data_IF_684841568898
#
_entry.id   IF_684841568898
#
_cell.length_a   1.000
_cell.length_b   1.000
_cell.length_c   1.000
_cell.angle_alpha   90.00
_cell.angle_beta   90.00
_cell.angle_gamma   90.00
#
_symmetry.space_group_name_H-M   'P 1'
#
loop_
_entity.id
_entity.type
_entity.pdbx_description
1 polymer ?
#
# COMPACT_ATOMS: atom_id res chain seq x y z
N UNK A 1 -0.76 -31.79 -22.90
CA UNK A 1 -0.42 -31.56 -20.91
C UNK A 1 0.42 -30.78 -20.85
N UNK A 2 0.64 -29.44 -20.72
CA UNK A 2 1.52 -28.02 -20.53
C UNK A 2 2.68 -28.70 -19.31
N UNK A 3 3.80 -28.96 -19.33
CA UNK A 3 4.61 -29.47 -18.22
C UNK A 3 4.78 -27.80 -17.96
N UNK A 4 4.34 -28.04 -16.41
CA UNK A 4 4.88 -26.62 -15.76
C UNK A 4 6.54 -26.31 -15.68
N UNK A 5 6.33 -24.61 -15.64
CA UNK A 5 8.09 -24.42 -15.70
C UNK A 5 8.14 -25.26 -14.48
N UNK A 6 9.77 -25.14 -14.88
CA UNK A 6 10.26 -25.77 -13.07
C UNK A 6 10.97 -24.59 -12.61
N UNK A 7 10.43 -24.57 -11.27
CA UNK A 7 10.39 -23.81 -10.19
C UNK A 7 11.80 -23.27 -10.16
N UNK A 8 12.13 -22.34 -10.15
CA UNK A 8 13.38 -21.94 -10.37
C UNK A 8 13.54 -20.86 -8.76
N UNK A 9 14.33 -21.16 -7.69
CA UNK A 9 14.45 -21.01 -6.49
C UNK A 9 15.84 -19.59 -6.81
N UNK A 10 14.90 -18.15 -6.41
CA UNK A 10 16.56 -17.43 -6.47
C UNK A 10 17.11 -17.34 -4.92
N UNK A 11 18.56 -17.77 -5.05
CA UNK A 11 19.40 -16.86 -3.71
C UNK A 11 19.95 -15.80 -3.84
N UNK A 12 19.60 -15.34 -2.88
CA UNK A 12 20.17 -13.99 -2.59
C UNK A 12 21.40 -14.15 -2.07
N UNK A 13 22.49 -13.22 -2.85
CA UNK A 13 23.97 -13.18 -2.25
C UNK A 13 23.88 -12.61 -0.86
N UNK A 14 24.63 -13.26 0.27
CA UNK A 14 24.43 -13.02 1.83
C UNK A 14 24.90 -11.74 2.14
N UNK A 15 24.82 -10.38 1.94
CA UNK A 15 25.28 -9.22 2.19
C UNK A 15 24.36 -8.51 1.96
N UNK A 16 23.09 -9.38 0.95
CA UNK A 16 22.14 -8.63 0.17
C UNK A 16 20.99 -8.81 1.66
N UNK A 17 21.07 -10.27 1.89
CA UNK A 17 20.13 -10.80 2.92
C UNK A 17 20.69 -10.38 4.26
N UNK A 18 21.86 -10.44 4.90
CA UNK A 18 22.31 -9.37 5.78
C UNK A 18 21.42 -7.98 5.74
N UNK A 19 21.67 -7.31 5.10
CA UNK A 19 21.19 -5.91 5.29
C UNK A 19 19.77 -6.09 5.03
N UNK A 20 18.88 -6.55 4.82
CA UNK A 20 17.49 -7.03 4.39
C UNK A 20 16.90 -7.18 5.90
N UNK A 21 17.35 -8.44 6.79
CA UNK A 21 17.41 -8.39 8.14
C UNK A 21 17.76 -7.42 9.14
N UNK A 22 19.07 -6.75 9.03
CA UNK A 22 18.96 -5.84 9.80
C UNK A 22 17.86 -4.33 9.34
N UNK A 23 17.50 -4.25 7.96
CA UNK A 23 16.20 -3.48 7.95
C UNK A 23 15.14 -3.76 8.56
N UNK A 24 14.96 -5.09 8.79
CA UNK A 24 13.63 -5.52 9.03
C UNK A 24 13.30 -5.57 10.39
N UNK A 25 15.05 -5.76 11.17
CA UNK A 25 15.06 -5.76 13.05
C UNK A 25 14.74 -4.10 13.07
N UNK A 26 15.24 -2.91 12.22
CA UNK A 26 15.21 -1.54 12.62
C UNK A 26 13.86 -1.15 12.77
N UNK A 27 13.24 -1.76 11.34
CA UNK A 27 12.12 -1.56 11.15
C UNK A 27 10.86 -1.83 12.29
N UNK A 28 11.16 -3.09 13.27
CA UNK A 28 10.35 -3.38 14.46
C UNK A 28 10.46 -2.45 15.85
N UNK A 29 11.74 -1.34 15.68
CA UNK A 29 11.86 -0.57 16.67
C UNK A 29 10.55 0.46 16.68
N UNK A 30 10.39 1.19 17.88
CA UNK A 30 9.62 2.08 17.88
C UNK A 30 10.02 3.70 17.59
N UNK A 31 11.19 3.50 17.84
CA UNK A 31 12.00 5.11 16.76
C UNK A 31 11.60 4.93 15.34
N UNK A 32 11.72 3.74 14.20
CA UNK A 32 11.11 3.36 13.20
C UNK A 32 9.73 3.69 12.90
N UNK A 33 8.79 3.05 13.87
CA UNK A 33 7.28 3.24 13.68
C UNK A 33 7.14 4.51 13.51
N UNK A 34 7.69 5.29 14.35
CA UNK A 34 7.13 7.02 14.90
C UNK A 34 7.69 7.49 13.84
N UNK A 35 9.04 7.46 13.35
CA UNK A 35 9.29 8.31 11.60
C UNK A 35 8.59 7.74 10.38
N UNK A 36 8.23 6.67 10.41
CA UNK A 36 7.92 6.11 9.15
C UNK A 36 6.04 6.30 8.79
N UNK A 37 5.75 6.60 10.05
CA UNK A 37 4.32 7.00 10.85
C UNK A 37 3.78 8.18 9.19
N UNK A 38 4.51 8.70 9.44
CA UNK A 38 4.55 10.18 8.23
C UNK A 38 3.99 9.47 7.20
N UNK A 39 4.87 8.95 6.60
CA UNK A 39 5.07 8.34 5.05
C UNK A 39 3.60 7.13 5.02
N UNK A 40 3.37 6.61 5.86
CA UNK A 40 2.48 5.44 5.97
C UNK A 40 0.90 6.20 5.36
N UNK A 41 1.07 7.49 6.25
CA UNK A 41 0.01 8.16 5.75
C UNK A 41 -0.09 9.06 4.71
N UNK A 42 0.96 8.95 3.64
CA UNK A 42 0.75 9.43 2.35
C UNK A 42 0.23 8.03 1.25
N UNK A 43 0.56 7.19 1.88
CA UNK A 43 0.88 5.99 1.39
C UNK A 43 -0.50 5.22 1.58
N UNK A 44 -1.15 5.34 2.69
CA UNK A 44 -2.44 5.25 2.51
C UNK A 44 -3.75 5.58 2.04
N UNK A 45 -2.94 7.47 1.47
CA UNK A 45 -4.16 8.20 0.64
C UNK A 45 -4.03 7.86 -0.21
N UNK A 46 -2.27 7.30 -1.25
CA UNK A 46 -2.63 6.39 -2.22
C UNK A 46 -3.29 5.82 -2.69
N UNK A 47 -3.10 4.69 -1.69
CA UNK A 47 -3.93 3.51 -1.61
C UNK A 47 -5.09 3.64 -1.56
N UNK A 48 -6.25 4.48 -1.00
CA UNK A 48 -7.11 5.24 -1.06
C UNK A 48 -7.59 5.85 -2.23
N UNK A 49 -7.01 6.64 -3.03
CA UNK A 49 -7.04 6.88 -4.39
C UNK A 49 -6.87 5.69 -5.63
N UNK A 50 -6.54 5.04 -5.42
CA UNK A 50 -5.86 3.75 -6.66
C UNK A 50 -7.31 2.73 -5.94
N UNK A 51 -7.75 2.32 -5.19
CA UNK A 51 -8.70 1.49 -4.74
C UNK A 51 -10.27 1.82 -5.11
N UNK A 52 -10.34 3.30 -4.67
CA UNK A 52 -11.75 3.99 -4.87
C UNK A 52 -11.94 4.63 -6.01
N UNK A 53 -11.12 5.38 -6.81
CA UNK A 53 -11.30 6.67 -7.39
C UNK A 53 -10.54 6.47 -8.84
N UNK A 54 -10.09 5.01 -9.19
CA UNK A 54 -9.61 4.99 -10.41
C UNK A 54 -8.34 6.18 -10.79
N UNK A 55 -7.51 6.86 -9.95
CA UNK A 55 -6.48 7.51 -10.53
C UNK A 55 -5.70 7.41 -11.25
N UNK A 56 -5.26 5.83 -11.36
CA UNK A 56 -4.60 5.83 -12.79
C UNK A 56 -4.44 5.40 -13.91
N UNK A 57 -6.42 5.98 -14.25
CA UNK A 57 -7.10 6.14 -15.44
C UNK A 57 -7.88 7.59 -15.56
N UNK A 58 -7.33 8.36 -16.65
CA UNK A 58 -8.15 9.74 -16.82
C UNK A 58 -8.53 9.74 -18.35
N UNK A 59 -9.44 9.91 -18.99
CA UNK A 59 -9.62 10.21 -20.59
C UNK A 59 -8.46 11.69 -20.79
N UNK A 60 -7.64 11.08 -21.32
CA UNK A 60 -6.91 11.92 -22.11
C UNK A 60 -7.29 12.76 -22.95
N UNK A 61 -8.56 14.00 -22.74
CA UNK A 61 -9.19 15.07 -23.29
C UNK A 61 -8.46 16.65 -23.21
N UNK A 62 -7.19 15.92 -22.76
CA UNK A 62 -6.18 17.56 -22.48
C UNK A 62 -5.86 17.67 -20.94
N UNK A 63 -4.71 18.33 -20.61
CA UNK A 63 -4.11 18.85 -19.18
C UNK A 63 -4.78 19.03 -18.07
N UNK A 64 -5.65 19.69 -18.48
CA UNK A 64 -6.49 21.07 -18.29
C UNK A 64 -7.74 20.22 -17.58
N UNK A 65 -8.45 19.42 -18.85
CA UNK A 65 -9.63 18.39 -17.88
C UNK A 65 -8.55 17.36 -17.03
N UNK A 66 -7.58 16.61 -16.98
CA UNK A 66 -6.78 15.89 -16.21
C UNK A 66 -6.78 16.02 -14.79
N UNK A 67 -6.10 17.35 -14.96
CA UNK A 67 -5.74 18.40 -13.59
C UNK A 67 -7.03 18.55 -12.71
N UNK A 68 -8.34 19.39 -13.83
CA UNK A 68 -9.57 19.03 -12.51
C UNK A 68 -10.26 17.81 -12.24
N UNK A 69 -9.88 16.60 -12.76
CA UNK A 69 -10.14 15.43 -12.15
C UNK A 69 -9.31 14.81 -11.03
N UNK A 70 -8.10 14.91 -11.35
CA UNK A 70 -7.41 15.01 -9.78
C UNK A 70 -7.67 15.96 -8.65
N UNK A 71 -8.06 17.21 -8.94
CA UNK A 71 -8.51 18.06 -8.43
C UNK A 71 -10.02 17.33 -7.40
N UNK A 72 -10.78 17.33 -8.30
CA UNK A 72 -11.99 16.67 -7.62
C UNK A 72 -12.05 15.59 -6.94
N UNK A 73 -11.29 14.84 -7.64
CA UNK A 73 -10.88 13.28 -6.83
C UNK A 73 -10.06 13.30 -5.31
N UNK A 74 -9.28 14.63 -5.30
CA UNK A 74 -8.76 14.57 -3.99
C UNK A 74 -9.96 15.42 -3.09
N UNK A 75 -10.43 16.53 -3.54
CA UNK A 75 -11.47 17.19 -2.50
C UNK A 75 -12.64 15.98 -2.13
N UNK A 76 -12.97 15.03 -3.23
CA UNK A 76 -13.75 13.82 -2.56
C UNK A 76 -13.32 13.08 -1.53
N UNK A 77 -12.23 12.59 -2.12
CA UNK A 77 -11.87 11.97 -0.97
C UNK A 77 -11.21 12.88 1.02
N UNK A 78 -11.14 13.98 0.35
CA UNK A 78 -11.19 14.54 1.90
C UNK A 78 -12.50 14.25 2.52
N UNK A 79 -13.54 14.60 1.64
CA UNK A 79 -15.22 14.91 2.03
C UNK A 79 -15.34 12.63 2.72
N UNK A 80 -14.85 12.34 1.83
CA UNK A 80 -14.95 10.55 2.46
C UNK A 80 -14.46 10.53 3.70
N UNK A 81 -13.13 10.93 3.61
CA UNK A 81 -12.37 10.87 5.22
C UNK A 81 -12.98 12.12 6.37
N UNK A 82 -13.51 13.41 5.88
CA UNK A 82 -13.88 14.08 7.02
C UNK A 82 -15.30 13.44 7.60
N UNK A 83 -16.30 12.77 6.51
CA UNK A 83 -17.35 11.86 7.01
C UNK A 83 -17.09 10.59 7.71
N UNK A 84 -16.05 10.33 7.39
CA UNK A 84 -15.77 8.94 8.26
C UNK A 84 -15.67 9.12 9.60
N UNK A 85 -14.29 10.25 9.61
CA UNK A 85 -13.82 10.51 11.02
C UNK A 85 -15.20 11.03 11.99
N UNK A 86 -16.14 12.21 11.11
CA UNK A 86 -17.21 12.21 12.10
C UNK A 86 -18.22 11.09 12.51
N UNK A 87 -18.02 10.17 11.72
CA UNK A 87 -18.97 8.79 12.40
C UNK A 87 -18.28 7.83 12.81
N UNK A 88 -16.83 8.35 13.30
CA UNK A 88 -16.42 7.87 14.63
C UNK A 88 -16.08 6.11 13.74
N UNK A 89 -15.38 5.69 12.31
CA UNK A 89 -15.15 4.71 11.69
C UNK A 89 -13.77 4.77 11.65
N UNK A 90 -13.47 3.80 12.28
CA UNK A 90 -12.04 3.16 12.57
C UNK A 90 -11.09 3.15 11.25
N UNK A 91 -10.15 3.56 11.67
CA UNK A 91 -8.78 3.69 10.39
C UNK A 91 -8.55 2.18 9.55
N UNK A 92 -8.35 1.84 8.44
CA UNK A 92 -8.26 0.63 8.26
C UNK A 92 -7.10 0.20 8.34
N UNK A 93 -7.25 -1.12 8.61
CA UNK A 93 -6.39 -2.24 9.29
C UNK A 93 -5.61 -2.89 8.01
N UNK A 94 -4.48 -2.53 7.94
CA UNK A 94 -3.66 -3.70 6.88
C UNK A 94 -4.14 -4.70 6.71
N UNK A 95 -4.04 -4.90 5.81
CA UNK A 95 -4.89 -6.17 5.24
C UNK A 95 -3.31 -7.40 4.58
N UNK A 96 -3.82 -8.39 5.42
CA UNK A 96 -3.17 -9.76 5.38
C UNK A 96 -3.61 -10.22 4.03
N UNK A 97 -2.12 -10.17 3.03
CA UNK A 97 -2.56 -11.06 2.10
C UNK A 97 -2.92 -12.72 1.74
N UNK A 98 -3.30 -13.33 0.81
CA UNK A 98 -3.73 -15.06 1.03
C UNK A 98 -2.85 -15.48 1.59
N UNK A 99 -1.57 -15.59 0.94
CA UNK A 99 -0.73 -16.50 1.64
C UNK A 99 -0.20 -16.25 3.23
N UNK A 100 -0.54 -15.20 3.60
CA UNK A 100 -0.20 -14.53 5.04
C UNK A 100 -0.92 -14.90 5.73
N UNK A 101 -2.15 -15.40 5.38
CA UNK A 101 -3.64 -16.08 6.26
C UNK A 101 -3.03 -17.52 6.03
N UNK A 102 -2.63 -18.20 4.74
CA UNK A 102 -2.46 -19.68 4.63
C UNK A 102 -1.58 -19.63 6.00
N UNK A 103 -0.19 -19.36 6.03
CA UNK A 103 1.00 -19.78 6.85
C UNK A 103 0.31 -19.29 8.48
N UNK A 104 -0.43 -18.33 8.94
CA UNK A 104 -0.91 -18.35 9.72
C UNK A 104 -1.82 -19.46 10.01
N UNK A 105 -2.34 -20.04 9.81
CA UNK A 105 -3.24 -21.23 9.85
C UNK A 105 -2.26 -22.62 10.15
N UNK A 106 -0.68 -22.94 9.71
CA UNK A 106 -0.06 -23.72 9.89
C UNK A 106 0.70 -23.50 11.06
N UNK A 107 0.58 -22.36 11.89
CA UNK A 107 1.52 -22.46 12.77
C UNK A 107 0.78 -22.62 14.10
#
# INVERSE_FOLDING_TARGET
>A
RSTPPRRTISVRPQAHYEALQAGRAREQTEGFKTEYAKRAGVEGTIAQALRSCEVRRSRYIGKARTHLDHLMTGAAMNIVRLLNWLAGVPKAKTQSSPFVRLYRTTA
#
